data_IF_742702129140
#
_entry.id   IF_742702129140
#
_cell.length_a   1.000
_cell.length_b   1.000
_cell.length_c   1.000
_cell.angle_alpha   90.00
_cell.angle_beta   90.00
_cell.angle_gamma   90.00
#
_symmetry.space_group_name_H-M   'P 1'
#
loop_
_entity.id
_entity.type
_entity.pdbx_description
1 polymer ?
#
# COMPACT_ATOMS: atom_id res chain seq x y z
N UNK A 1 19.25 -21.44 -41.46
CA UNK A 1 17.75 -20.66 -41.35
C UNK A 1 17.60 -20.64 -39.69
N UNK A 2 17.21 -19.16 -39.35
CA UNK A 2 17.59 -18.54 -38.07
C UNK A 2 15.70 -19.26 -37.93
N UNK A 3 15.88 -19.95 -36.66
CA UNK A 3 14.18 -20.18 -36.21
C UNK A 3 13.36 -19.15 -36.04
N UNK A 4 12.03 -19.30 -36.24
CA UNK A 4 11.17 -17.94 -35.91
C UNK A 4 11.08 -17.94 -34.86
N UNK A 5 10.34 -16.65 -34.42
CA UNK A 5 10.19 -16.25 -32.87
C UNK A 5 9.39 -16.91 -32.59
N UNK A 6 8.31 -17.76 -33.33
CA UNK A 6 7.07 -19.07 -32.87
C UNK A 6 8.02 -20.29 -32.11
N UNK A 7 9.48 -20.64 -33.09
CA UNK A 7 10.27 -21.95 -32.63
C UNK A 7 10.43 -21.42 -31.42
N UNK A 8 11.04 -20.58 -31.14
CA UNK A 8 11.85 -20.23 -29.79
C UNK A 8 11.08 -19.86 -28.43
N UNK A 9 10.13 -19.46 -28.56
CA UNK A 9 8.81 -19.63 -27.67
C UNK A 9 8.57 -20.81 -27.78
N UNK A 10 7.98 -21.64 -28.52
CA UNK A 10 7.91 -23.30 -28.65
C UNK A 10 8.79 -24.09 -27.76
N UNK A 11 10.32 -24.09 -27.92
CA UNK A 11 11.40 -24.29 -27.41
C UNK A 11 11.67 -23.83 -25.93
N UNK A 12 11.43 -22.72 -25.26
CA UNK A 12 11.41 -22.26 -24.48
C UNK A 12 10.33 -22.63 -23.33
N UNK A 13 9.16 -22.73 -23.89
CA UNK A 13 8.35 -23.37 -22.94
C UNK A 13 8.06 -24.53 -22.81
N UNK A 14 8.60 -25.65 -23.95
CA UNK A 14 8.85 -26.89 -23.77
C UNK A 14 9.75 -27.22 -22.77
N UNK A 15 10.88 -26.65 -22.99
CA UNK A 15 12.37 -26.74 -21.97
C UNK A 15 11.95 -25.90 -20.29
N UNK A 16 10.67 -25.08 -19.89
CA UNK A 16 10.34 -24.59 -18.60
C UNK A 16 9.30 -25.99 -18.50
N UNK A 17 8.23 -26.35 -19.18
CA UNK A 17 7.52 -27.53 -18.73
C UNK A 17 8.45 -28.97 -18.32
N UNK A 18 9.39 -29.36 -18.84
CA UNK A 18 10.02 -30.55 -18.01
C UNK A 18 11.17 -30.13 -16.75
N UNK A 19 10.85 -28.80 -16.68
CA UNK A 19 11.71 -28.43 -15.36
C UNK A 19 10.38 -28.34 -13.44
N UNK A 20 9.66 -28.58 -14.45
CA UNK A 20 8.50 -28.61 -12.96
C UNK A 20 8.18 -29.76 -12.50
N UNK A 21 8.50 -30.12 -11.31
CA UNK A 21 8.09 -31.55 -10.26
C UNK A 21 6.63 -31.76 -10.50
N UNK A 22 6.84 -33.11 -11.21
CA UNK A 22 4.97 -33.67 -10.93
C UNK A 22 4.24 -32.92 -10.09
N UNK A 23 3.49 -32.38 -9.71
CA UNK A 23 2.40 -32.21 -8.79
C UNK A 23 1.84 -33.32 -8.26
N UNK A 24 1.91 -33.49 -7.19
CA UNK A 24 1.30 -34.30 -5.98
C UNK A 24 -0.33 -34.68 -6.49
N UNK A 25 -0.91 -36.08 -6.38
CA UNK A 25 -1.91 -36.58 -6.94
C UNK A 25 -3.41 -36.28 -5.93
N UNK A 26 -2.34 -36.29 -5.03
CA UNK A 26 -3.59 -36.09 -3.70
C UNK A 26 -3.92 -34.23 -3.62
N UNK A 27 -4.03 -33.40 -4.20
CA UNK A 27 -4.18 -32.43 -4.67
C UNK A 27 -5.51 -31.92 -5.65
N UNK A 28 -5.24 -32.99 -6.34
CA UNK A 28 -6.51 -33.19 -7.64
C UNK A 28 -7.87 -33.89 -6.99
N UNK A 29 -7.45 -34.46 -6.06
CA UNK A 29 -8.51 -35.55 -5.45
C UNK A 29 -9.44 -34.78 -4.70
N UNK A 30 -8.56 -34.02 -4.38
CA UNK A 30 -9.12 -32.61 -2.51
C UNK A 30 -10.09 -31.84 -3.33
N UNK A 31 -9.91 -31.35 -4.45
CA UNK A 31 -10.35 -30.20 -5.69
C UNK A 31 -11.77 -31.22 -6.22
N UNK A 32 -11.45 -32.25 -7.09
CA UNK A 32 -12.69 -32.99 -7.35
C UNK A 32 -13.88 -33.14 -6.56
N UNK A 33 -13.64 -34.13 -5.04
CA UNK A 33 -14.60 -33.95 -4.33
C UNK A 33 -14.97 -32.67 -3.73
N UNK A 34 -14.46 -31.67 -4.00
CA UNK A 34 -15.18 -30.38 -3.23
C UNK A 34 -16.64 -29.42 -4.44
N UNK A 35 -15.51 -29.98 -5.74
CA UNK A 35 -16.55 -29.55 -7.02
C UNK A 35 -17.40 -30.53 -6.91
N UNK A 36 -17.89 -31.87 -6.67
CA UNK A 36 -18.93 -33.16 -6.25
C UNK A 36 -19.74 -32.75 -5.48
N UNK A 37 -18.93 -32.35 -4.58
CA UNK A 37 -19.95 -31.49 -3.42
C UNK A 37 -20.74 -30.09 -3.60
N UNK A 38 -20.09 -29.30 -4.31
CA UNK A 38 -20.60 -28.25 -4.99
C UNK A 38 -22.50 -28.44 -5.80
N UNK A 39 -21.43 -29.43 -6.73
CA UNK A 39 -22.58 -30.12 -7.69
C UNK A 39 -23.51 -30.63 -7.38
N UNK A 40 -23.58 -31.41 -6.02
CA UNK A 40 -24.83 -32.30 -5.15
C UNK A 40 -25.81 -31.33 -4.67
N UNK A 41 -25.29 -29.81 -3.72
CA UNK A 41 -25.64 -28.88 -3.30
C UNK A 41 -26.87 -27.59 -4.44
N UNK A 42 -25.82 -27.83 -5.52
CA UNK A 42 -26.76 -26.95 -6.57
C UNK A 42 -28.06 -27.65 -7.42
N UNK A 43 -27.56 -28.98 -7.67
CA UNK A 43 -29.10 -29.73 -8.35
C UNK A 43 -30.24 -30.18 -6.79
N UNK A 44 -30.13 -29.86 -5.18
CA UNK A 44 -31.25 -29.63 -4.60
C UNK A 44 -32.22 -28.21 -4.78
N UNK A 45 -31.58 -27.32 -5.41
CA UNK A 45 -32.06 -25.73 -5.35
C UNK A 45 -32.26 -25.70 -6.74
N UNK A 46 -32.87 -26.74 -8.01
CA UNK A 46 -32.75 -26.33 -8.96
C UNK A 46 -34.37 -27.29 -9.26
N UNK A 47 -35.26 -27.05 -8.91
CA UNK A 47 -36.84 -27.90 -9.58
C UNK A 47 -37.38 -26.44 -9.85
N UNK A 48 -37.45 -25.92 -11.29
CA UNK A 48 -38.29 -25.15 -11.96
C UNK A 48 -37.44 -25.03 -13.12
N UNK A 49 -38.13 -25.48 -14.37
CA UNK A 49 -38.24 -25.29 -15.37
C UNK A 49 -37.58 -25.87 -16.62
N UNK A 50 -38.06 -27.14 -17.41
CA UNK A 50 -37.98 -27.34 -18.57
C UNK A 50 -37.03 -27.63 -19.68
N UNK A 51 -37.18 -29.08 -19.88
CA UNK A 51 -36.85 -29.77 -21.27
C UNK A 51 -36.40 -28.79 -22.45
N UNK A 52 -35.55 -29.12 -23.13
CA UNK A 52 -35.09 -30.28 -24.31
C UNK A 52 -34.25 -29.42 -25.19
N UNK A 53 -33.07 -30.39 -25.30
CA UNK A 53 -32.40 -31.43 -26.31
C UNK A 53 -30.95 -32.24 -26.14
N UNK A 54 -30.96 -33.69 -26.58
CA UNK A 54 -30.08 -34.34 -26.42
C UNK A 54 -29.01 -33.77 -28.12
N UNK A 55 -27.63 -34.10 -27.88
CA UNK A 55 -26.88 -34.57 -28.96
C UNK A 55 -25.72 -35.03 -28.20
N UNK A 56 -24.95 -36.36 -28.29
CA UNK A 56 -24.02 -36.63 -27.87
C UNK A 56 -23.07 -37.00 -28.55
N UNK A 57 -21.90 -36.74 -28.77
CA UNK A 57 -20.50 -36.49 -29.36
C UNK A 57 -19.78 -36.79 -28.31
N UNK A 58 -19.18 -37.99 -28.59
CA UNK A 58 -17.72 -37.87 -28.06
C UNK A 58 -17.08 -37.56 -28.28
N UNK A 59 -16.03 -36.62 -27.39
CA UNK A 59 -14.86 -35.78 -27.51
C UNK A 59 -13.85 -35.91 -26.15
N UNK A 60 -12.67 -36.39 -27.14
CA UNK A 60 -11.64 -36.35 -25.58
C UNK A 60 -11.35 -35.45 -24.96
N UNK A 61 -11.54 -35.15 -23.99
CA UNK A 61 -11.03 -33.37 -23.68
C UNK A 61 -9.74 -33.87 -23.50
N UNK A 62 -9.12 -32.68 -24.58
CA UNK A 62 -7.63 -32.07 -24.31
C UNK A 62 -7.45 -31.41 -22.64
N UNK A 63 -6.41 -31.93 -21.97
CA UNK A 63 -5.92 -30.98 -20.98
C UNK A 63 -4.91 -29.87 -21.81
N UNK A 64 -6.12 -29.00 -22.02
CA UNK A 64 -5.68 -27.42 -22.64
C UNK A 64 -5.00 -26.69 -20.76
N UNK A 65 -3.22 -26.85 -20.69
CA UNK A 65 -2.80 -26.30 -19.66
C UNK A 65 -3.78 -24.87 -19.55
N UNK A 66 -4.10 -24.71 -18.91
CA UNK A 66 -5.03 -23.43 -18.74
C UNK A 66 -3.40 -22.51 -18.15
N UNK A 67 -3.41 -21.52 -19.55
CA UNK A 67 -2.95 -20.27 -19.93
C UNK A 67 -3.26 -19.47 -18.11
N UNK A 68 -2.44 -19.18 -17.34
CA UNK A 68 -2.98 -18.21 -16.78
C UNK A 68 -3.16 -16.49 -17.81
N UNK A 69 -4.43 -16.50 -18.26
CA UNK A 69 -3.91 -15.41 -19.28
C UNK A 69 -3.66 -14.39 -18.12
N UNK A 70 -2.83 -13.86 -18.12
CA UNK A 70 -2.09 -12.65 -17.43
C UNK A 70 -3.31 -11.73 -17.16
N UNK A 71 -3.52 -11.44 -16.27
CA UNK A 71 -5.01 -9.97 -15.38
C UNK A 71 -4.82 -9.31 -16.37
N UNK A 72 -5.96 -8.85 -16.92
CA UNK A 72 -5.94 -7.52 -18.37
C UNK A 72 -5.48 -6.50 -17.31
N UNK A 73 -4.76 -5.70 -18.41
CA UNK A 73 -4.20 -4.25 -17.29
C UNK A 73 -5.13 -3.39 -16.75
N UNK A 74 -4.87 -3.24 -15.52
CA UNK A 74 -6.30 -2.76 -14.64
C UNK A 74 -6.73 -1.46 -15.75
N UNK A 75 -7.73 -1.05 -15.73
CA UNK A 75 -7.99 0.04 -16.42
C UNK A 75 -7.68 1.37 -15.69
N UNK A 76 -7.36 2.59 -16.18
CA UNK A 76 -6.05 3.47 -15.95
C UNK A 76 -7.05 4.41 -14.79
N UNK A 77 -7.16 4.23 -13.74
CA UNK A 77 -8.33 5.51 -12.85
C UNK A 77 -8.71 6.71 -13.58
N UNK A 78 -10.02 6.39 -13.86
CA UNK A 78 -10.56 8.24 -14.56
C UNK A 78 -10.29 9.35 -13.48
N UNK A 79 -8.88 9.47 -14.54
CA UNK A 79 -8.37 11.07 -13.43
C UNK A 79 -9.30 12.27 -13.97
N UNK A 80 -10.48 12.17 -14.37
CA UNK A 80 -11.25 13.24 -14.61
C UNK A 80 -12.39 13.19 -13.84
N UNK A 81 -12.72 12.32 -13.01
CA UNK A 81 -14.07 11.84 -12.02
C UNK A 81 -13.88 13.04 -11.34
N UNK A 82 -15.08 13.51 -11.41
CA UNK A 82 -15.53 14.93 -10.83
C UNK A 82 -16.55 14.36 -8.96
N UNK A 83 -15.33 14.55 -8.05
CA UNK A 83 -16.13 13.87 -6.42
C UNK A 83 -17.02 15.25 -6.07
N UNK A 84 -17.72 15.01 -5.40
CA UNK A 84 -18.73 15.98 -4.76
C UNK A 84 -17.58 16.63 -4.00
N UNK A 85 -18.14 18.19 -3.50
CA UNK A 85 -16.86 18.55 -2.77
C UNK A 85 -18.24 19.41 -1.66
N UNK A 86 -18.03 18.11 -0.57
CA UNK A 86 -18.84 18.35 0.49
C UNK A 86 -18.06 17.77 1.57
N UNK A 87 -18.21 18.25 2.63
CA UNK A 87 -17.53 17.59 4.10
C UNK A 87 -18.48 17.49 4.43
N UNK A 88 -18.45 15.89 4.85
CA UNK A 88 -19.34 14.98 5.67
C UNK A 88 -19.73 15.69 6.89
N UNK A 89 -20.88 15.82 7.41
CA UNK A 89 -20.73 15.84 8.84
C UNK A 89 -20.14 14.83 9.41
N UNK A 90 -18.87 14.83 9.95
CA UNK A 90 -18.21 14.13 10.74
C UNK A 90 -18.44 13.78 12.22
N UNK A 91 -18.95 14.57 12.94
CA UNK A 91 -19.56 14.58 14.13
C UNK A 91 -20.87 13.30 14.28
N UNK A 92 -21.83 13.12 13.18
CA UNK A 92 -22.58 11.85 13.38
C UNK A 92 -22.52 11.35 12.17
N UNK A 93 -21.07 10.96 11.67
CA UNK A 93 -20.80 9.85 11.08
C UNK A 93 -21.32 8.26 11.62
N UNK A 94 -22.12 7.90 10.97
CA UNK A 94 -22.90 6.35 11.35
C UNK A 94 -21.76 5.50 11.36
N UNK A 95 -21.58 4.28 11.66
CA UNK A 95 -20.37 3.16 12.16
C UNK A 95 -20.17 2.41 11.10
N UNK A 96 -19.19 2.47 10.91
CA UNK A 96 -18.35 1.95 9.31
C UNK A 96 -18.32 0.71 9.17
N UNK A 97 -19.27 -0.56 9.93
CA UNK A 97 -20.38 -1.67 9.98
C UNK A 97 -21.32 -1.61 9.51
N UNK A 98 -22.02 -0.52 10.20
CA UNK A 98 -23.60 -0.03 9.12
C UNK A 98 -23.25 0.76 7.31
N UNK A 99 -22.52 1.23 7.31
CA UNK A 99 -22.60 1.55 5.77
C UNK A 99 -21.53 1.28 5.06
N UNK A 100 -20.51 0.18 5.63
CA UNK A 100 -19.70 -1.17 4.68
C UNK A 100 -19.80 -2.50 5.28
N UNK A 101 -20.68 -3.13 5.76
CA UNK A 101 -20.52 -4.16 6.67
C UNK A 101 -19.96 -5.26 5.81
N UNK A 102 -19.87 -5.29 4.23
CA UNK A 102 -19.23 -6.36 3.92
C UNK A 102 -17.52 -6.12 4.04
N UNK A 103 -17.26 -4.74 3.74
CA UNK A 103 -15.62 -4.28 3.79
C UNK A 103 -15.08 -4.37 5.36
N UNK A 104 -16.08 -4.65 6.01
CA UNK A 104 -15.33 -5.12 8.06
C UNK A 104 -15.36 -6.48 7.68
N UNK A 105 -14.05 -6.44 8.38
CA UNK A 105 -13.37 -8.33 9.29
C UNK A 105 -13.06 -7.98 10.54
N UNK A 106 -13.53 -9.17 11.26
CA UNK A 106 -13.46 -9.22 12.54
C UNK A 106 -11.81 -10.21 12.96
N UNK A 107 -11.08 -10.09 13.07
CA UNK A 107 -9.53 -10.63 13.19
C UNK A 107 -9.54 -11.02 14.90
N UNK A 108 -8.66 -11.98 15.28
CA UNK A 108 -8.20 -12.23 16.58
C UNK A 108 -7.15 -10.92 16.84
N UNK A 109 -7.35 -10.21 18.15
CA UNK A 109 -6.18 -9.44 18.51
C UNK A 109 -4.61 -9.94 18.60
N UNK A 110 -4.36 -11.07 18.63
CA UNK A 110 -3.47 -12.49 18.90
C UNK A 110 -2.96 -13.44 17.75
N UNK A 111 -1.73 -13.60 17.13
CA UNK A 111 -1.90 -14.75 16.14
C UNK A 111 -2.14 -15.94 17.12
N UNK A 112 -2.34 -17.20 16.62
CA UNK A 112 -2.21 -18.79 17.69
C UNK A 112 -1.46 -19.11 18.63
N UNK A 113 -0.12 -18.24 18.14
CA UNK A 113 1.05 -17.98 19.28
C UNK A 113 1.07 -17.26 20.45
N UNK A 114 -0.11 -16.67 20.58
CA UNK A 114 -0.41 -15.47 21.29
C UNK A 114 0.29 -13.84 21.33
N UNK A 115 1.41 -13.89 20.29
CA UNK A 115 1.84 -12.81 19.80
C UNK A 115 0.97 -11.43 18.99
N UNK A 116 0.94 -10.31 19.63
CA UNK A 116 0.47 -9.52 18.97
C UNK A 116 1.08 -9.31 17.31
N UNK A 117 0.12 -8.39 16.41
CA UNK A 117 0.19 -8.45 14.92
C UNK A 117 -0.03 -7.20 14.45
N UNK A 118 0.21 -6.65 13.29
CA UNK A 118 0.03 -5.33 12.62
C UNK A 118 -0.32 -5.78 10.65
N UNK A 119 -1.54 -5.83 10.46
CA UNK A 119 -1.64 -6.25 9.01
C UNK A 119 -0.91 -5.43 8.11
N UNK A 120 -0.41 -5.67 7.49
CA UNK A 120 0.36 -5.57 6.28
C UNK A 120 -0.32 -5.18 4.68
N UNK A 121 -1.08 -6.36 4.54
CA UNK A 121 -1.45 -6.27 3.00
C UNK A 121 -2.91 -7.39 3.68
N UNK A 122 -4.17 -6.95 2.76
CA UNK A 122 -5.00 -7.70 2.87
C UNK A 122 -4.73 -8.62 1.66
N UNK A 123 -4.94 -10.03 1.58
CA UNK A 123 -4.93 -11.48 0.26
C UNK A 123 -6.04 -11.77 0.25
N UNK A 124 -5.83 -12.16 -1.30
CA UNK A 124 -7.43 -12.94 -1.64
C UNK A 124 -7.56 -14.34 -0.88
N UNK A 125 -8.91 -14.37 -0.41
CA UNK A 125 -9.43 -15.39 0.41
C UNK A 125 -9.49 -14.96 1.69
N UNK A 126 -9.21 -14.01 2.50
CA UNK A 126 -9.25 -13.37 3.70
C UNK A 126 -8.16 -13.61 4.57
N UNK A 127 -7.04 -13.80 3.48
CA UNK A 127 -5.85 -13.72 4.47
C UNK A 127 -4.94 -13.17 5.01
N UNK A 128 -3.88 -12.44 5.32
CA UNK A 128 -3.26 -11.36 5.77
C UNK A 128 -1.94 -11.28 5.66
N UNK A 129 -0.84 -10.86 4.64
CA UNK A 129 0.63 -10.44 5.95
C UNK A 129 0.64 -9.34 7.08
N UNK A 130 1.07 -9.95 7.65
CA UNK A 130 1.12 -9.60 8.80
C UNK A 130 2.49 -9.48 9.55
N UNK A 131 2.95 -8.94 10.50
CA UNK A 131 4.26 -8.26 11.14
C UNK A 131 4.01 -8.82 12.71
N UNK A 132 4.60 -9.26 13.39
CA UNK A 132 4.56 -9.64 14.62
C UNK A 132 4.98 -8.32 15.59
N UNK A 133 4.10 -7.63 16.45
CA UNK A 133 4.27 -6.86 16.85
C UNK A 133 4.52 -6.84 18.63
N UNK A 134 5.91 -6.23 18.71
CA UNK A 134 6.85 -6.25 20.24
C UNK A 134 7.13 -5.12 20.88
N UNK A 135 6.93 -4.86 22.36
CA UNK A 135 6.71 -3.53 23.03
C UNK A 135 8.15 -4.40 23.89
N UNK A 136 8.69 -5.35 23.38
CA UNK A 136 9.65 -5.83 25.12
C UNK A 136 10.65 -5.21 25.01
N UNK A 137 11.38 -3.92 24.77
CA UNK A 137 12.51 -3.32 24.48
C UNK A 137 12.37 -1.89 24.87
N UNK A 138 13.30 -1.34 24.98
CA UNK A 138 13.15 0.86 24.43
C UNK A 138 12.50 0.71 23.06
N UNK A 139 11.59 0.89 22.94
CA UNK A 139 11.30 0.56 21.57
C UNK A 139 10.28 -0.02 20.82
N UNK A 140 9.36 0.28 19.63
CA UNK A 140 8.55 -0.95 19.07
C UNK A 140 9.33 -1.57 18.38
N UNK A 141 9.13 -2.78 18.07
CA UNK A 141 9.89 -3.77 17.48
C UNK A 141 8.46 -4.49 16.14
N UNK A 142 8.89 -4.36 14.87
CA UNK A 142 8.27 -5.35 13.91
C UNK A 142 8.92 -6.65 13.73
N UNK A 143 8.66 -7.50 13.37
CA UNK A 143 9.36 -8.67 12.89
C UNK A 143 8.54 -9.68 12.12
N UNK A 144 9.03 -10.89 11.86
CA UNK A 144 8.86 -11.84 11.33
C UNK A 144 7.83 -11.83 10.44
N UNK A 145 8.06 -11.31 8.89
CA UNK A 145 6.62 -11.57 8.01
C UNK A 145 6.14 -12.46 7.80
N UNK A 146 4.83 -12.60 7.84
CA UNK A 146 3.88 -14.23 7.71
C UNK A 146 2.85 -13.64 6.78
N UNK A 147 2.25 -14.69 6.81
CA UNK A 147 0.60 -14.96 5.96
C UNK A 147 0.14 -15.74 6.75
N UNK A 148 -1.02 -14.86 7.38
CA UNK A 148 -2.03 -15.30 8.78
C UNK A 148 -3.39 -15.69 7.76
N UNK A 149 -3.84 -16.79 7.96
CA UNK A 149 -5.01 -17.45 7.63
C UNK A 149 -5.86 -17.66 8.75
N UNK A 150 -6.65 -16.69 8.97
CA UNK A 150 -7.54 -16.78 10.34
C UNK A 150 -8.55 -18.09 10.33
N UNK A 151 -9.17 -17.80 9.35
CA UNK A 151 -10.23 -19.13 8.78
C UNK A 151 -9.82 -20.77 9.30
N UNK A 152 -8.44 -20.76 9.09
CA UNK A 152 -7.12 -22.19 9.14
C UNK A 152 -6.91 -21.82 10.22
N UNK A 153 -6.79 -21.25 11.22
CA UNK A 153 -6.21 -20.61 12.58
C UNK A 153 -4.36 -20.99 12.19
N UNK A 154 -3.79 -20.64 11.15
CA UNK A 154 -2.16 -20.64 10.62
C UNK A 154 -2.18 -19.58 10.41
N UNK A 155 -0.58 -19.82 10.82
CA UNK A 155 0.16 -18.24 10.37
C UNK A 155 1.54 -19.47 10.19
N UNK A 156 1.83 -18.60 9.16
CA UNK A 156 2.93 -19.21 7.77
C UNK A 156 4.65 -18.20 8.02
N UNK A 157 5.00 -18.29 8.23
CA UNK A 157 6.98 -17.49 8.23
C UNK A 157 6.77 -17.66 7.14
N UNK A 158 7.26 -16.06 6.67
CA UNK A 158 7.96 -15.81 5.01
C UNK A 158 9.43 -15.46 4.98
N UNK A 159 9.86 -15.17 6.17
CA UNK A 159 11.64 -15.29 6.55
C UNK A 159 11.64 -15.78 7.77
N UNK A 160 12.32 -16.23 8.45
CA UNK A 160 13.18 -16.12 9.96
C UNK A 160 12.94 -15.09 10.53
N UNK A 161 12.80 -15.26 11.65
CA UNK A 161 12.69 -14.22 12.70
C UNK A 161 14.53 -13.64 13.01
N UNK A 162 14.62 -12.85 12.20
CA UNK A 162 16.20 -12.21 13.11
C UNK A 162 16.23 -11.05 14.14
N UNK A 163 16.56 -11.60 15.05
CA UNK A 163 16.60 -10.97 16.46
C UNK A 163 17.33 -9.38 16.89
N UNK A 164 18.08 -9.49 15.66
CA UNK A 164 18.92 -8.15 15.36
C UNK A 164 18.61 -7.07 14.32
N UNK A 165 17.59 -7.22 13.93
CA UNK A 165 17.13 -7.00 13.12
C UNK A 165 15.35 -6.04 13.17
N UNK A 166 14.69 -4.72 12.77
CA UNK A 166 13.39 -4.08 12.61
C UNK A 166 13.33 -4.66 10.91
N UNK A 167 11.68 -4.34 10.77
CA UNK A 167 11.00 -4.48 9.54
C UNK A 167 10.73 -2.89 9.97
N UNK A 168 11.09 -1.97 8.84
CA UNK A 168 10.89 -0.73 8.88
C UNK A 168 9.49 -0.10 7.62
N UNK A 169 9.16 -1.37 6.83
CA UNK A 169 8.60 -1.24 5.81
C UNK A 169 8.01 -2.79 4.92
N UNK A 170 6.57 -2.66 4.98
CA UNK A 170 6.16 -4.35 3.95
C UNK A 170 5.36 -3.55 2.77
N UNK A 171 5.44 -4.41 1.57
CA UNK A 171 4.15 -4.13 0.42
C UNK A 171 4.77 -5.50 -0.22
N UNK A 172 3.04 -6.14 -0.65
CA UNK A 172 2.86 -7.29 -1.42
C UNK A 172 2.70 -6.62 -3.00
N UNK A 173 3.11 -6.96 -3.77
CA UNK A 173 2.90 -7.38 -5.00
C UNK A 173 2.79 -8.45 -5.95
N UNK A 174 1.80 -9.06 -6.68
CA UNK A 174 1.25 -10.16 -7.32
C UNK A 174 1.04 -11.16 -6.18
N UNK A 175 1.99 -12.16 -6.60
CA UNK A 175 2.44 -13.07 -5.51
C UNK A 175 3.85 -13.20 -4.47
N UNK A 176 4.39 -11.95 -4.73
CA UNK A 176 5.25 -11.88 -3.53
C UNK A 176 5.43 -10.75 -2.28
N UNK A 177 5.47 -10.96 -0.66
CA UNK A 177 5.66 -9.37 -0.11
C UNK A 177 7.91 -9.63 -0.09
N UNK A 178 7.20 -8.23 -0.46
CA UNK A 178 8.87 -7.09 -0.36
C UNK A 178 8.76 -6.84 0.80
N UNK A 179 9.61 -6.63 1.66
CA UNK A 179 10.31 -5.86 2.92
C UNK A 179 11.58 -5.22 3.07
N UNK A 180 11.85 -4.17 3.93
CA UNK A 180 12.87 -3.57 4.06
C UNK A 180 13.35 -3.94 5.64
N UNK A 181 14.52 -4.15 6.19
CA UNK A 181 14.75 -4.45 7.42
C UNK A 181 16.20 -3.41 7.56
N UNK A 182 16.24 -3.29 9.45
CA UNK A 182 17.25 -2.38 9.59
C UNK A 182 17.84 -2.96 11.00
N UNK A 183 19.70 -3.29 11.24
CA UNK A 183 19.56 -3.33 12.38
C UNK A 183 18.33 -2.39 13.92
N UNK A 184 18.73 -3.61 14.74
CA UNK A 184 17.51 -2.90 16.17
C UNK A 184 18.88 -1.74 16.50
N UNK A 185 18.27 -0.60 17.23
CA UNK A 185 18.86 0.05 18.06
C UNK A 185 20.15 0.93 17.28
N UNK A 186 19.75 1.13 15.57
CA UNK A 186 20.76 1.70 14.69
C UNK A 186 19.88 3.13 14.86
N UNK A 187 20.91 4.01 15.21
CA UNK A 187 21.01 5.29 15.48
C UNK A 187 22.19 5.85 14.89
N UNK A 188 21.60 7.29 13.86
CA UNK A 188 22.45 7.92 13.22
C UNK A 188 22.70 7.52 11.91
N UNK A 189 23.95 8.07 11.51
CA UNK A 189 24.55 8.22 10.11
C UNK A 189 24.61 6.87 9.44
N UNK A 190 24.94 5.86 10.56
CA UNK A 190 25.59 4.41 9.64
C UNK A 190 24.10 3.30 9.98
N UNK A 191 23.55 3.42 9.30
CA UNK A 191 21.83 2.26 9.31
C UNK A 191 22.35 1.63 7.63
N UNK A 192 22.49 0.17 8.11
CA UNK A 192 22.46 -0.61 6.29
C UNK A 192 20.95 -0.63 6.61
N UNK A 193 20.71 -0.93 5.41
CA UNK A 193 18.82 -1.61 5.06
C UNK A 193 18.92 -2.46 4.23
N UNK A 194 18.65 -3.60 4.43
CA UNK A 194 18.32 -4.66 3.86
C UNK A 194 17.22 -5.00 3.35
N UNK A 195 16.73 -5.45 1.47
CA UNK A 195 15.40 -5.64 1.14
C UNK A 195 15.39 -6.53 1.02
N UNK A 196 14.22 -7.75 1.32
CA UNK A 196 14.14 -8.62 1.03
C UNK A 196 12.96 -9.14 0.11
N UNK A 197 12.82 -10.01 -0.25
CA UNK A 197 11.57 -10.81 -1.11
C UNK A 197 11.06 -11.84 -1.19
N UNK A 198 9.98 -12.58 -0.44
CA UNK A 198 9.20 -14.14 -0.48
C UNK A 198 8.15 -14.11 -0.97
N UNK A 199 8.14 -15.02 -1.52
CA UNK A 199 6.84 -16.11 -2.08
C UNK A 199 5.58 -16.04 -1.24
N UNK A 200 4.08 -15.33 -1.51
CA UNK A 200 3.64 -15.86 -0.55
C UNK A 200 2.91 -16.96 -0.93
N UNK A 201 3.30 -17.91 -1.50
CA UNK A 201 3.09 -19.46 -1.26
C UNK A 201 4.10 -19.96 -0.81
N UNK A 202 5.02 -19.30 0.31
CA UNK A 202 6.41 -20.18 0.71
C UNK A 202 7.49 -20.09 -0.08
N UNK A 203 8.56 -20.90 0.13
CA UNK A 203 9.40 -20.79 0.08
C UNK A 203 10.88 -19.89 1.03
N UNK A 204 12.31 -20.11 -0.09
CA UNK A 204 13.23 -19.18 1.27
C UNK A 204 12.91 -17.77 0.70
N UNK A 205 13.40 -17.16 1.99
CA UNK A 205 13.51 -15.47 1.25
C UNK A 205 14.86 -15.13 0.79
N UNK A 206 15.11 -14.07 -0.08
CA UNK A 206 15.67 -13.55 -0.63
C UNK A 206 16.26 -12.64 -0.73
N UNK A 207 17.81 -11.67 -0.34
CA UNK A 207 18.39 -10.83 -0.22
C UNK A 207 18.35 -10.12 -2.04
N UNK A 208 17.62 -8.89 -1.89
CA UNK A 208 17.90 -8.44 -3.22
C UNK A 208 18.50 -7.49 -3.21
N UNK A 209 18.81 -6.02 -1.84
CA UNK A 209 20.01 -5.21 -1.72
C UNK A 209 20.53 -5.33 -0.76
N UNK A 210 21.80 -4.70 -0.40
CA UNK A 210 22.34 -3.99 0.90
C UNK A 210 21.86 -2.35 0.81
N UNK A 211 21.29 -1.38 1.09
CA UNK A 211 21.43 -0.39 0.82
C UNK A 211 21.92 0.21 2.08
N UNK A 212 23.44 1.78 1.94
CA UNK A 212 23.91 1.59 3.09
C UNK A 212 23.66 3.29 3.03
N UNK A 213 23.34 3.45 4.34
CA UNK A 213 22.77 5.11 4.40
C UNK A 213 24.56 6.36 4.28
N UNK A 214 25.34 5.92 4.69
CA UNK A 214 26.74 6.98 4.61
C UNK A 214 26.65 7.36 3.30
N UNK A 215 26.78 6.96 1.96
CA UNK A 215 26.27 7.17 0.85
C UNK A 215 25.12 8.00 0.13
N UNK A 216 23.97 8.44 0.79
CA UNK A 216 22.90 8.81 0.76
C UNK A 216 21.97 8.22 0.17
N UNK A 217 22.45 6.73 0.22
CA UNK A 217 21.75 5.77 -0.77
C UNK A 217 20.08 5.66 -0.24
N UNK A 218 19.54 6.02 1.00
CA UNK A 218 18.46 5.66 1.35
C UNK A 218 17.80 6.68 2.19
N UNK A 219 16.70 7.26 2.30
CA UNK A 219 16.22 8.17 2.94
C UNK A 219 15.03 7.68 3.95
N UNK A 220 14.89 6.53 4.24
CA UNK A 220 13.04 5.87 4.90
C UNK A 220 12.33 5.80 3.99
N UNK A 221 12.34 6.15 2.69
CA UNK A 221 11.44 6.51 1.91
C UNK A 221 11.74 5.05 0.61
N UNK A 222 10.90 3.49 1.02
CA UNK A 222 10.55 2.83 -0.02
C UNK A 222 9.36 2.76 -0.81
N UNK A 223 9.27 2.17 -1.79
CA UNK A 223 7.60 2.22 -2.51
C UNK A 223 7.88 0.55 -3.40
N UNK A 224 7.08 -0.13 -3.88
CA UNK A 224 6.94 -0.94 -4.77
C UNK A 224 5.88 -0.19 -6.10
N UNK A 225 6.28 -0.48 -6.88
CA UNK A 225 5.58 -0.43 -8.06
C UNK A 225 5.67 -0.52 -9.53
N UNK A 226 5.00 -1.50 -9.61
CA UNK A 226 4.88 -2.23 -10.97
C UNK A 226 5.95 -3.13 -10.54
N UNK A 227 6.99 -4.32 -11.15
CA UNK A 227 7.69 -5.53 -10.16
C UNK A 227 8.82 -4.98 -10.26
N UNK A 228 9.00 -4.15 -8.96
CA UNK A 228 10.25 -3.40 -8.82
C UNK A 228 10.14 -2.57 -7.22
N UNK A 229 11.03 -2.79 -6.53
CA UNK A 229 11.18 -1.91 -5.80
C UNK A 229 11.88 -0.21 -5.83
N UNK A 230 11.61 1.04 -5.74
CA UNK A 230 12.07 2.13 -5.50
C UNK A 230 12.24 2.82 -4.54
N UNK A 231 12.94 3.91 -4.48
CA UNK A 231 13.49 4.89 -3.82
C UNK A 231 13.90 5.67 -3.95
N UNK A 232 14.02 6.76 -3.23
CA UNK A 232 14.57 8.34 -3.70
C UNK A 232 16.93 8.07 -3.22
N UNK A 233 17.23 8.14 -3.92
CA UNK A 233 18.48 8.63 -3.79
C UNK A 233 19.27 9.97 -4.01
N UNK A 234 19.87 10.30 -2.69
CA UNK A 234 20.54 11.56 -2.56
C UNK A 234 22.12 11.56 -2.55
N UNK A 235 22.89 12.99 -2.80
CA UNK A 235 23.82 12.40 -2.29
C UNK A 235 23.91 14.31 -1.66
N UNK A 236 25.58 13.93 -0.79
CA UNK A 236 25.91 15.11 -0.28
C UNK A 236 26.85 16.26 -0.97
N UNK A 237 26.03 17.73 -0.82
CA UNK A 237 26.42 18.62 -1.82
C UNK A 237 26.86 20.04 -0.82
N UNK A 238 27.56 20.87 -0.84
CA UNK A 238 27.77 22.09 -0.18
C UNK A 238 27.28 23.26 -1.36
N UNK A 239 26.63 24.29 -0.18
CA UNK A 239 25.90 24.91 -0.77
C UNK A 239 26.42 26.11 0.36
N UNK A 240 27.07 27.37 -0.04
CA UNK A 240 27.76 28.31 0.77
C UNK A 240 28.23 27.72 2.12
N UNK A 241 29.42 26.88 1.53
CA UNK A 241 30.20 26.31 3.28
C UNK A 241 29.20 25.20 3.91
N UNK A 242 27.70 25.42 3.79
CA UNK A 242 26.92 23.80 4.40
C UNK A 242 26.75 22.99 3.84
N UNK A 243 27.12 21.74 4.60
CA UNK A 243 26.53 20.56 3.97
C UNK A 243 24.96 20.66 3.70
N UNK A 244 24.49 20.19 2.74
CA UNK A 244 23.14 19.93 2.40
C UNK A 244 22.66 18.78 1.44
N UNK A 245 21.35 18.34 1.31
CA UNK A 245 21.05 16.93 0.33
C UNK A 245 20.59 17.06 -0.68
N UNK A 246 21.34 16.56 -2.02
CA UNK A 246 20.59 16.93 -3.38
C UNK A 246 20.02 15.13 -3.72
N UNK A 247 18.62 15.35 -3.77
CA UNK A 247 18.11 14.11 -4.48
C UNK A 247 18.82 14.29 -5.94
N UNK A 248 19.25 12.99 -6.34
CA UNK A 248 19.64 12.47 -7.52
C UNK A 248 18.31 12.02 -8.38
N UNK A 249 17.71 11.44 -7.52
CA UNK A 249 16.49 11.21 -8.28
C UNK A 249 15.89 9.36 -7.71
N UNK A 250 14.92 9.12 -8.74
CA UNK A 250 14.20 7.44 -7.67
C UNK A 250 14.57 6.64 -8.73
N UNK A 251 15.08 5.53 -7.66
CA UNK A 251 16.01 4.02 -8.37
C UNK A 251 15.16 3.55 -8.60
N UNK A 252 15.04 2.24 -9.36
CA UNK A 252 14.54 1.16 -9.32
C UNK A 252 15.24 -0.24 -9.17
N UNK A 253 14.53 -1.08 -9.02
CA UNK A 253 15.61 -2.66 -8.23
C UNK A 253 14.29 -3.77 -8.79
N UNK A 254 14.56 -4.38 -9.87
CA UNK A 254 13.33 -5.64 -10.57
C UNK A 254 13.71 -6.50 -9.03
N UNK A 255 12.17 -6.65 -9.02
CA UNK A 255 12.47 -7.87 -8.04
C UNK A 255 12.82 -9.22 -8.45
N UNK A 256 13.02 -9.80 -9.55
CA UNK A 256 14.07 -10.53 -10.19
C UNK A 256 15.67 -10.35 -9.68
N UNK A 257 16.06 -9.14 -8.78
CA UNK A 257 17.28 -8.62 -8.83
C UNK A 257 17.71 -7.99 -9.90
N UNK A 258 19.24 -8.07 -9.70
CA UNK A 258 20.11 -6.85 -10.53
C UNK A 258 20.85 -5.65 -9.86
N UNK A 259 20.81 -4.99 -11.23
CA UNK A 259 21.83 -3.38 -10.42
C UNK A 259 20.68 -2.39 -10.31
N UNK A 260 20.57 -1.60 -9.06
CA UNK A 260 19.84 -0.25 -9.51
C UNK A 260 19.97 0.52 -10.94
N UNK A 261 18.73 1.17 -11.00
CA UNK A 261 18.78 1.92 -12.29
C UNK A 261 18.23 3.52 -11.90
N UNK A 262 18.49 4.52 -11.99
CA UNK A 262 17.64 5.75 -12.47
C UNK A 262 16.53 5.58 -13.35
N UNK A 263 15.53 5.73 -12.55
CA UNK A 263 14.08 6.43 -13.51
C UNK A 263 13.99 7.08 -14.03
N UNK A 264 14.32 6.98 -15.91
CA UNK A 264 14.68 8.21 -16.41
C UNK A 264 13.77 9.79 -15.94
N UNK A 265 14.02 10.90 -16.24
CA UNK A 265 12.83 12.12 -15.99
C UNK A 265 12.47 11.88 -14.67
N UNK A 266 13.36 11.28 -13.73
CA UNK A 266 12.67 11.50 -12.01
C UNK A 266 13.98 12.36 -11.56
N UNK A 267 15.09 12.99 -11.92
CA UNK A 267 15.91 13.84 -11.09
C UNK A 267 15.59 14.72 -10.51
N UNK A 268 15.70 14.88 -8.96
CA UNK A 268 15.50 16.20 -8.24
C UNK A 268 13.94 15.56 -7.53
N UNK A 269 13.34 14.10 -7.87
CA UNK A 269 12.34 13.62 -6.81
C UNK A 269 12.48 12.90 -6.08
N UNK A 270 11.83 13.04 -5.44
CA UNK A 270 11.32 12.40 -3.88
C UNK A 270 10.33 11.22 -3.90
N UNK A 271 10.67 10.24 -3.28
CA UNK A 271 9.47 8.92 -2.89
C UNK A 271 8.83 9.87 -1.89
N UNK A 272 7.19 10.21 -2.43
CA UNK A 272 6.78 10.77 -0.70
C UNK A 272 6.14 9.81 -0.10
N UNK A 273 6.79 9.65 1.14
CA UNK A 273 6.59 8.56 2.53
C UNK A 273 4.75 8.69 2.46
N UNK A 274 4.58 7.00 1.97
CA UNK A 274 2.47 7.45 1.45
C UNK A 274 2.15 6.26 1.43
N UNK A 275 2.99 5.06 1.63
CA UNK A 275 2.36 3.71 1.21
C UNK A 275 1.30 3.35 -0.08
N UNK A 276 1.54 3.72 -1.41
CA UNK A 276 1.07 2.92 -2.36
C UNK A 276 1.66 1.97 -2.93
N UNK A 277 1.53 0.61 -1.88
CA UNK A 277 1.60 -0.67 -2.76
C UNK A 277 0.80 -0.73 -3.73
N UNK A 278 -0.32 0.37 -3.81
CA UNK A 278 -0.87 0.16 -4.89
C UNK A 278 -1.69 1.05 -5.50
N UNK A 279 -1.82 1.52 -6.53
CA UNK A 279 -2.41 2.13 -7.75
C UNK A 279 -1.73 4.03 -7.83
N UNK A 280 -0.74 4.28 -7.08
CA UNK A 280 -0.26 5.86 -7.13
C UNK A 280 1.25 6.16 -6.46
N UNK A 281 2.08 5.39 -6.74
CA UNK A 281 3.42 5.92 -6.22
C UNK A 281 3.96 6.92 -6.87
N UNK A 282 3.50 8.13 -6.50
CA UNK A 282 3.70 9.46 -7.23
C UNK A 282 5.07 10.13 -6.41
N UNK A 283 5.94 10.39 -7.02
CA UNK A 283 7.04 11.12 -6.49
C UNK A 283 6.57 12.90 -7.06
N UNK A 284 6.98 13.59 -5.88
CA UNK A 284 7.10 15.17 -6.35
C UNK A 284 8.51 15.80 -6.43
N UNK A 285 8.75 16.82 -7.28
CA UNK A 285 9.90 17.14 -7.64
C UNK A 285 10.17 18.00 -6.38
N UNK A 286 11.41 18.56 -6.51
CA UNK A 286 11.68 19.32 -5.25
C UNK A 286 12.35 20.36 -6.84
N UNK A 287 11.94 21.84 -6.09
CA UNK A 287 12.38 22.88 -6.93
C UNK A 287 13.97 23.43 -5.82
N UNK A 288 14.70 23.45 -7.46
CA UNK A 288 15.94 23.80 -6.45
C UNK A 288 17.18 22.82 -5.68
N UNK A 289 16.49 21.60 -5.45
CA UNK A 289 17.99 20.71 -5.54
C UNK A 289 18.59 20.64 -4.16
N UNK A 290 18.20 21.93 -3.08
CA UNK A 290 18.72 22.02 -1.96
C UNK A 290 17.95 21.30 -0.67
N UNK A 291 18.41 20.64 -0.06
CA UNK A 291 17.35 20.47 1.11
C UNK A 291 18.35 21.71 1.94
N UNK A 292 17.89 22.47 2.55
CA UNK A 292 17.87 23.73 3.51
C UNK A 292 16.77 23.17 4.56
N UNK A 293 17.38 22.38 4.88
CA UNK A 293 17.47 22.18 6.46
C UNK A 293 16.26 22.40 7.33
N UNK A 294 15.13 21.73 7.57
CA UNK A 294 14.94 21.42 9.35
C UNK A 294 13.93 20.13 9.40
N UNK A 295 14.61 18.75 9.90
CA UNK A 295 13.55 17.81 10.43
C UNK A 295 12.52 17.92 10.37
N UNK A 296 11.40 18.74 10.39
CA UNK A 296 10.30 19.07 10.17
C UNK A 296 9.84 19.65 9.09
N UNK A 297 11.05 20.20 8.08
CA UNK A 297 11.00 21.38 6.79
C UNK A 297 10.77 21.00 5.62
N UNK A 298 9.94 20.63 5.00
CA UNK A 298 9.58 20.90 3.78
C UNK A 298 9.96 22.59 3.32
N UNK A 299 10.86 22.66 2.25
CA UNK A 299 11.58 23.91 2.27
C UNK A 299 10.73 24.70 1.48
N UNK A 300 9.82 26.07 2.09
CA UNK A 300 9.46 26.96 1.05
C UNK A 300 9.70 27.16 -0.15
N UNK A 301 10.55 26.58 -1.42
CA UNK A 301 10.85 26.58 -2.38
C UNK A 301 9.70 25.54 -3.30
N UNK A 302 8.49 26.48 -3.20
CA UNK A 302 7.19 26.63 -4.39
C UNK A 302 7.56 25.51 -5.18
N UNK A 303 7.21 24.07 -5.01
CA UNK A 303 6.93 22.89 -5.95
C UNK A 303 5.79 22.83 -6.41
N UNK A 304 5.03 23.81 -6.64
CA UNK A 304 3.39 23.72 -6.98
C UNK A 304 3.07 23.47 -8.46
N UNK A 305 4.04 23.93 -8.80
CA UNK A 305 3.90 23.34 -10.56
C UNK A 305 4.70 22.05 -11.12
N UNK A 306 5.47 21.56 -10.61
CA UNK A 306 6.44 20.54 -10.58
C UNK A 306 5.37 18.81 -11.21
N UNK A 307 5.83 18.45 -11.69
CA UNK A 307 4.58 17.40 -12.27
C UNK A 307 4.50 16.10 -11.61
N UNK A 308 3.29 15.76 -11.09
CA UNK A 308 4.11 14.57 -10.02
C UNK A 308 4.28 13.29 -11.54
N UNK A 309 4.97 12.18 -10.42
CA UNK A 309 5.69 11.07 -11.10
C UNK A 309 4.67 10.15 -11.11
N UNK A 310 4.45 9.25 -11.85
CA UNK A 310 3.71 7.97 -11.37
C UNK A 310 4.94 6.83 -11.89
N UNK A 311 5.43 5.98 -11.19
CA UNK A 311 6.51 5.26 -10.84
C UNK A 311 6.40 4.00 -11.61
N UNK A 312 4.43 3.50 -11.31
CA UNK A 312 3.99 2.20 -11.77
C UNK A 312 4.30 2.39 -13.56
N UNK A 313 3.99 3.36 -14.50
CA UNK A 313 4.04 3.69 -15.46
C UNK A 313 5.19 4.28 -15.95
N UNK A 314 6.16 5.03 -14.98
CA UNK A 314 7.09 5.77 -15.36
C UNK A 314 7.17 7.20 -16.00
N UNK A 315 6.22 7.37 -15.72
CA UNK A 315 5.82 9.03 -16.79
C UNK A 315 4.95 10.28 -16.11
N UNK A 316 5.75 11.38 -16.36
CA UNK A 316 4.99 12.70 -15.59
C UNK A 316 3.49 12.27 -15.69
N UNK A 317 2.75 12.90 -14.95
CA UNK A 317 1.17 13.06 -14.46
C UNK A 317 0.89 14.40 -13.83
N UNK A 318 0.50 15.40 -15.03
CA UNK A 318 -0.30 16.66 -14.63
C UNK A 318 -0.72 16.68 -13.12
N UNK A 319 -0.63 17.94 -12.68
CA UNK A 319 -1.43 18.30 -11.51
C UNK A 319 -0.95 19.83 -11.40
N UNK A 320 -2.15 20.34 -10.78
CA UNK A 320 -1.99 22.21 -10.74
C UNK A 320 -2.37 21.75 -9.18
N UNK A 321 -1.72 22.81 -8.90
CA UNK A 321 -1.88 23.42 -7.33
C UNK A 321 -3.36 24.58 -7.32
N UNK A 322 -3.97 24.52 -6.33
CA UNK A 322 -5.76 25.10 -6.67
C UNK A 322 -5.45 26.85 -5.85
N UNK A 323 -5.41 27.26 -6.43
CA UNK A 323 -5.21 28.75 -5.86
C UNK A 323 -5.41 29.61 -4.64
N UNK A 324 -6.49 28.48 -3.95
CA UNK A 324 -6.31 28.27 -2.29
C UNK A 324 -5.08 28.34 -1.61
N UNK A 325 -4.55 27.71 -2.43
CA UNK A 325 -3.68 26.90 -1.03
C UNK A 325 -2.37 27.79 -1.89
N UNK A 326 -3.07 28.76 -2.06
CA UNK A 326 -1.46 29.77 -2.48
C UNK A 326 -1.43 30.72 -1.70
N UNK A 327 -2.55 31.26 -0.50
CA UNK A 327 -2.58 31.84 -0.16
C UNK A 327 -2.48 32.15 1.31
N UNK A 328 -0.86 30.87 1.84
CA UNK A 328 -0.43 30.93 2.81
C UNK A 328 0.53 29.93 2.80
N UNK A 329 1.51 29.87 4.47
CA UNK A 329 2.76 29.09 4.34
C UNK A 329 1.77 27.29 4.56
N UNK A 330 2.51 26.38 3.48
CA UNK A 330 1.89 25.29 3.42
C UNK A 330 3.26 24.36 4.44
N UNK A 331 2.07 23.64 5.41
CA UNK A 331 3.16 22.78 6.22
C UNK A 331 3.26 21.60 5.40
N UNK A 332 2.66 20.71 4.82
CA UNK A 332 3.12 19.88 3.85
C UNK A 332 1.56 19.60 2.76
N UNK A 333 1.77 18.32 1.36
CA UNK A 333 1.08 18.47 0.60
C UNK A 333 1.42 16.98 0.33
N UNK A 334 0.55 15.82 0.16
CA UNK A 334 0.63 14.59 -0.27
C UNK A 334 -0.76 14.35 -1.75
N UNK A 335 -0.37 13.81 -2.85
CA UNK A 335 -0.78 13.53 -3.84
C UNK A 335 -0.78 12.40 -4.40
N UNK A 336 -2.45 11.23 -4.36
CA UNK A 336 -2.40 10.48 -4.69
C UNK A 336 -3.33 10.54 -6.44
N UNK A 337 -2.88 9.04 -6.95
CA UNK A 337 -3.74 9.64 -8.59
C UNK A 337 -5.13 10.86 -8.55
N UNK A 338 -6.14 10.33 -7.89
CA UNK A 338 -7.35 10.80 -8.08
C UNK A 338 -7.43 12.42 -7.00
N UNK A 339 -6.25 12.70 -6.09
CA UNK A 339 -6.20 14.31 -5.81
C UNK A 339 -5.03 14.04 -5.01
N UNK A 340 -5.22 15.83 -3.94
CA UNK A 340 -4.41 16.33 -2.78
C UNK A 340 -4.77 15.86 -1.36
N UNK A 341 -3.94 16.05 -0.38
CA UNK A 341 -4.33 16.51 0.51
C UNK A 341 -3.22 16.85 0.61
N UNK A 342 -3.29 17.86 1.82
CA UNK A 342 -2.37 18.76 2.98
C UNK A 342 -2.72 19.76 3.44
N UNK A 343 -1.77 19.93 4.75
CA UNK A 343 -2.01 20.56 5.70
C UNK A 343 -1.49 22.26 5.72
N UNK A 344 -1.81 23.29 5.98
CA UNK A 344 -1.25 24.78 5.77
C UNK A 344 -0.73 24.61 7.14
N UNK A 345 -0.31 25.49 7.56
CA UNK A 345 0.92 25.65 8.67
C UNK A 345 -0.24 27.10 8.74
N UNK A 346 -0.88 26.65 10.23
CA UNK A 346 -1.24 28.43 10.88
C UNK A 346 -0.09 28.98 11.11
N UNK A 347 0.04 30.27 11.38
CA UNK A 347 0.95 31.14 11.93
C UNK A 347 0.66 29.91 13.68
N UNK A 348 1.29 30.03 14.76
CA UNK A 348 1.15 29.68 16.10
C UNK A 348 0.49 30.12 16.90
N UNK A 349 -0.50 30.76 16.53
CA UNK A 349 -1.48 31.69 16.92
C UNK A 349 -2.75 30.95 16.84
N UNK A 350 -3.84 30.81 18.05
CA UNK A 350 -5.02 29.74 18.01
C UNK A 350 -5.92 30.52 17.05
N UNK A 351 -5.60 31.63 16.70
CA UNK A 351 -6.90 32.34 15.78
C UNK A 351 -6.96 31.64 14.31
N UNK A 352 -5.89 31.14 14.01
CA UNK A 352 -5.27 30.78 13.10
C UNK A 352 -5.07 29.16 12.97
N UNK A 353 -6.30 28.25 13.15
CA UNK A 353 -5.81 26.84 13.58
C UNK A 353 -5.47 26.16 12.31
N UNK A 354 -4.40 25.20 12.62
CA UNK A 354 -3.37 24.27 11.57
C UNK A 354 -5.39 23.75 10.33
N UNK A 355 -5.38 24.06 9.68
CA UNK A 355 -6.21 23.56 8.76
C UNK A 355 -5.92 22.33 7.54
N UNK A 356 -6.21 21.12 7.54
CA UNK A 356 -6.40 20.46 7.02
C UNK A 356 -6.98 20.39 5.21
N UNK A 357 -6.30 19.94 4.13
CA UNK A 357 -7.31 20.88 2.85
C UNK A 357 -7.38 19.13 2.07
N UNK A 358 -8.25 19.13 1.13
CA UNK A 358 -7.99 18.46 0.15
C UNK A 358 -8.50 19.65 -1.30
N UNK A 359 -7.80 18.54 -2.16
CA UNK A 359 -8.70 18.93 -3.59
C UNK A 359 -8.28 17.75 -4.36
N UNK A 360 -8.71 18.28 -5.89
CA UNK A 360 -8.38 17.39 -6.91
C UNK A 360 -7.01 17.80 -7.42
N UNK A 361 -6.42 16.70 -8.24
CA UNK A 361 -5.64 16.74 -8.70
C UNK A 361 -5.11 17.81 -9.68
N UNK A 362 -5.92 17.93 -10.57
CA UNK A 362 -5.98 19.54 -11.64
C UNK A 362 -6.27 20.97 -10.89
N UNK A 363 -6.13 21.13 -9.43
CA UNK A 363 -6.29 21.77 -8.52
C UNK A 363 -7.69 22.44 -8.45
N UNK A 364 -8.52 21.81 -9.22
CA UNK A 364 -9.81 22.44 -9.28
C UNK A 364 -10.77 21.83 -7.76
N UNK A 365 -11.65 22.05 -6.89
CA UNK A 365 -12.08 21.18 -5.67
C UNK A 365 -11.59 21.49 -4.44
N UNK A 366 -11.11 23.01 -4.45
CA UNK A 366 -10.26 22.63 -3.22
C UNK A 366 -11.44 22.35 -1.88
N UNK A 367 -11.26 21.93 -0.26
CA UNK A 367 -12.10 22.13 0.34
C UNK A 367 -11.24 21.91 1.45
N UNK A 368 -11.58 22.84 2.57
CA UNK A 368 -11.30 22.59 3.99
C UNK A 368 -11.80 21.74 4.70
N UNK A 369 -10.76 20.81 5.39
CA UNK A 369 -11.62 19.83 6.07
C UNK A 369 -11.43 20.07 7.98
N UNK A 370 -10.60 21.10 8.45
CA UNK A 370 -10.54 21.65 9.52
C UNK A 370 -8.91 21.06 10.45
N UNK A 371 -9.00 21.71 11.67
CA UNK A 371 -7.73 20.63 12.40
C UNK A 371 -8.29 19.57 12.38
N UNK A 372 -7.66 18.60 11.39
CA UNK A 372 -7.62 16.97 11.13
C UNK A 372 -6.35 16.76 10.45
N UNK A 373 -5.83 15.37 11.44
CA UNK A 373 -4.81 14.95 10.45
C UNK A 373 -5.46 13.84 9.71
N UNK A 374 -5.13 13.92 8.08
CA UNK A 374 -5.39 13.42 7.17
C UNK A 374 -4.73 12.57 6.19
N UNK A 375 -4.84 11.56 5.97
CA UNK A 375 -4.25 10.55 5.25
C UNK A 375 -4.93 10.08 3.94
N UNK A 376 -4.46 9.75 3.06
CA UNK A 376 -5.10 9.48 1.70
C UNK A 376 -5.08 8.33 1.61
N UNK A 377 -5.69 7.35 1.16
CA UNK A 377 -6.33 6.07 0.93
C UNK A 377 -7.08 5.41 -0.25
N UNK A 378 -6.45 4.45 -0.63
CA UNK A 378 -6.75 3.68 -1.61
C UNK A 378 -6.59 4.35 -2.99
N UNK A 379 -5.67 4.66 -3.57
CA UNK A 379 -5.29 5.97 -4.73
C UNK A 379 -5.95 7.23 -4.20
N UNK A 380 -6.02 7.82 -3.04
CA UNK A 380 -6.54 8.79 -2.76
C UNK A 380 -8.32 8.88 -2.90
N UNK A 381 -8.91 7.87 -3.21
CA UNK A 381 -10.49 8.17 -3.12
C UNK A 381 -10.69 8.15 -1.57
N UNK A 382 -10.81 7.53 -1.29
CA UNK A 382 -10.55 7.52 0.42
C UNK A 382 -9.64 8.43 0.97
N UNK A 383 -10.07 8.90 2.53
CA UNK A 383 -9.35 9.42 3.06
C UNK A 383 -9.53 8.95 4.61
N UNK A 384 -8.39 9.00 5.09
CA UNK A 384 -8.41 8.53 7.03
C UNK A 384 -8.44 9.97 7.69
N UNK A 385 -9.20 9.98 8.19
CA UNK A 385 -9.08 11.24 9.16
C UNK A 385 -9.01 10.78 10.86
N UNK A 386 -8.10 11.60 11.72
CA UNK A 386 -8.48 11.47 13.03
C UNK A 386 -8.65 12.68 13.40
N UNK A 387 -10.53 12.67 14.09
CA UNK A 387 -11.29 13.95 13.93
C UNK A 387 -11.63 14.24 15.73
N UNK A 388 -11.47 15.27 16.16
CA UNK A 388 -11.56 15.35 17.86
C UNK A 388 -13.44 16.36 17.11
N UNK A 389 -14.17 15.43 17.99
CA UNK A 389 -16.13 16.09 17.81
C UNK A 389 -15.95 17.03 18.94
N UNK A 390 -14.87 17.96 19.36
CA UNK A 390 -14.52 18.68 20.69
C UNK A 390 -13.57 18.66 21.54
N UNK A 391 -13.63 19.43 22.48
CA UNK A 391 -12.03 19.42 23.07
C UNK A 391 -12.66 18.34 24.05
N UNK A 392 -13.61 17.64 24.75
CA UNK A 392 -13.39 16.93 25.66
C UNK A 392 -14.26 15.11 25.11
N UNK A 393 -14.19 15.27 23.45
CA UNK A 393 -14.91 13.71 22.81
C UNK A 393 -13.71 12.72 22.43
N UNK A 394 -12.75 13.04 23.10
CA UNK A 394 -11.51 12.31 22.34
C UNK A 394 -11.28 12.48 20.86
N UNK A 395 -10.26 11.91 20.32
CA UNK A 395 -9.85 11.98 18.33
C UNK A 395 -10.88 10.72 18.72
N UNK A 396 -11.89 9.96 17.16
CA UNK A 396 -12.01 9.48 16.42
C UNK A 396 -11.37 9.04 14.97
N UNK A 397 -11.45 7.87 14.54
CA UNK A 397 -10.80 7.43 13.31
C UNK A 397 -12.39 7.78 12.55
N UNK A 398 -12.08 8.31 11.20
CA UNK A 398 -13.29 8.07 10.07
C UNK A 398 -12.54 8.02 8.70
N UNK A 399 -13.35 7.51 8.41
CA UNK A 399 -13.19 7.17 6.67
C UNK A 399 -13.77 7.43 5.74
N UNK A 400 -13.66 8.68 4.52
CA UNK A 400 -14.72 9.42 3.81
C UNK A 400 -13.82 8.59 2.90
N UNK A 401 -15.57 7.89 1.97
CA UNK A 401 -15.08 7.92 0.46
C UNK A 401 -15.26 9.63 -0.60
N UNK A 402 -14.40 9.65 -1.04
CA UNK A 402 -14.77 10.95 -1.90
C UNK A 402 -15.28 10.79 -2.83
N UNK A 403 -15.61 9.89 -3.57
CA UNK A 403 -16.71 9.63 -4.64
C UNK A 403 -18.09 9.43 -4.49
N UNK A 404 -18.49 8.82 -3.18
CA UNK A 404 -20.00 9.13 -2.76
C UNK A 404 -20.06 10.33 -1.91
N UNK A 405 -19.24 10.40 -1.79
CA UNK A 405 -19.57 11.59 -0.17
C UNK A 405 -19.54 11.09 1.45
N UNK A 406 -19.47 10.07 1.14
CA UNK A 406 -20.16 9.08 2.71
C UNK A 406 -18.73 9.22 3.33
N UNK A 407 -19.29 9.38 5.10
CA UNK A 407 -18.10 9.24 5.82
C UNK A 407 -18.76 8.07 6.49
N UNK A 408 -17.60 7.19 7.41
CA UNK A 408 -18.06 6.00 8.19
C UNK A 408 -17.16 6.43 9.50
N UNK A 409 -17.53 6.54 10.93
CA UNK A 409 -16.63 6.13 11.94
C UNK A 409 -16.37 4.92 12.42
N UNK A 410 -15.10 4.45 12.79
CA UNK A 410 -14.48 3.34 13.14
C UNK A 410 -15.22 2.94 14.63
N UNK A 411 -15.96 3.89 15.33
CA UNK A 411 -16.49 3.80 16.85
C UNK A 411 -15.21 3.69 17.61
N UNK A 412 -14.09 4.00 17.63
CA UNK A 412 -13.38 3.93 18.47
C UNK A 412 -12.45 5.17 18.82
N UNK A 413 -12.58 5.79 20.17
CA UNK A 413 -11.27 7.15 21.23
C UNK A 413 -9.88 6.25 20.47
N UNK A 414 -9.26 7.29 19.79
CA UNK A 414 -7.74 7.16 19.10
C UNK A 414 -6.78 6.79 20.72
N UNK A 415 -7.55 7.19 21.86
CA UNK A 415 -6.70 7.07 22.99
C UNK A 415 -6.50 6.04 23.73
N UNK A 416 -7.49 5.26 23.14
CA UNK A 416 -7.82 3.45 23.90
C UNK A 416 -7.27 3.27 23.07
N UNK A 417 -5.87 2.24 23.51
CA UNK A 417 -5.38 0.82 23.06
C UNK A 417 -5.20 0.89 21.63
N UNK A 418 -5.55 1.91 20.46
CA UNK A 418 -4.81 2.28 19.20
C UNK A 418 -3.16 1.86 19.98
N UNK A 419 -3.26 0.36 18.88
CA UNK A 419 -1.72 0.52 18.48
C UNK A 419 -1.49 1.66 17.63
N UNK A 420 -0.24 2.13 17.73
CA UNK A 420 -0.04 3.59 16.51
C UNK A 420 1.00 3.04 15.37
N UNK A 421 0.57 2.07 14.72
CA UNK A 421 1.71 1.93 13.56
C UNK A 421 1.03 3.01 12.42
N UNK A 422 1.10 4.23 12.86
CA UNK A 422 0.58 5.29 12.07
C UNK A 422 1.86 5.86 11.66
N UNK A 423 3.30 5.10 11.98
CA UNK A 423 4.27 5.76 10.96
C UNK A 423 4.33 4.70 10.05
N UNK A 424 3.41 3.19 10.18
CA UNK A 424 3.65 2.55 8.75
C UNK A 424 2.31 2.44 7.78
N UNK A 425 1.20 3.38 8.24
CA UNK A 425 -0.47 3.05 7.86
C UNK A 425 -0.28 4.24 6.28
N UNK A 426 0.01 5.00 5.93
CA UNK A 426 -0.64 5.62 5.18
C UNK A 426 -0.73 5.67 3.60
N UNK A 427 -1.75 4.87 3.47
CA UNK A 427 -1.93 4.24 1.87
C UNK A 427 -2.04 2.82 1.50
N UNK A 428 -2.24 2.11 2.57
CA UNK A 428 -2.68 0.77 2.62
C UNK A 428 -3.94 1.03 2.23
N UNK A 429 -4.63 0.08 1.32
CA UNK A 429 -6.24 -0.04 1.40
C UNK A 429 -7.00 -0.64 2.06
N UNK A 430 -6.84 -0.40 3.58
CA UNK A 430 -6.93 -0.70 4.13
C UNK A 430 -7.01 -0.10 6.09
N UNK A 431 -7.91 0.00 7.05
CA UNK A 431 -7.76 0.51 7.67
C UNK A 431 -8.06 0.02 9.33
N UNK A 432 -7.04 -0.33 10.23
CA UNK A 432 -7.32 -1.17 10.90
C UNK A 432 -7.66 -0.40 12.49
N UNK A 433 -8.34 -1.40 13.74
CA UNK A 433 -8.80 -0.78 15.18
C UNK A 433 -9.08 -1.76 15.74
N UNK A 434 -9.17 -1.61 16.87
CA UNK A 434 -9.29 -2.34 18.17
C UNK A 434 -10.76 -2.64 18.81
N UNK A 435 -11.67 -3.60 19.05
CA UNK A 435 -13.04 -3.57 19.47
C UNK A 435 -12.70 -4.37 20.78
N UNK A 436 -13.00 -4.00 21.39
CA UNK A 436 -12.71 -5.52 22.78
C UNK A 436 -11.16 -5.84 22.70
N UNK A 437 -11.38 -7.80 22.58
CA UNK A 437 -10.79 -8.42 22.02
C UNK A 437 -10.15 -9.31 20.76
N UNK A 438 -10.90 -7.78 20.00
CA UNK A 438 -10.53 -7.98 18.91
C UNK A 438 -10.05 -7.09 18.02
N UNK A 439 -9.54 -7.11 17.12
CA UNK A 439 -8.88 -6.16 16.04
C UNK A 439 -10.31 -6.76 14.80
N UNK A 440 -10.53 -4.81 14.26
CA UNK A 440 -11.26 -4.78 13.33
C UNK A 440 -10.52 -4.54 12.07
N UNK A 441 -11.03 -4.71 10.75
CA UNK A 441 -10.23 -4.43 9.78
C UNK A 441 -11.01 -3.74 8.94
N UNK A 442 -11.33 -2.86 8.31
CA UNK A 442 -11.94 -1.96 6.82
C UNK A 442 -10.91 -2.11 5.59
N UNK A 443 -11.36 -3.44 4.85
CA UNK A 443 -10.81 -3.43 3.80
C UNK A 443 -11.48 -2.73 2.48
N UNK A 444 -10.77 -1.30 2.47
CA UNK A 444 -10.96 -0.66 1.63
C UNK A 444 -11.09 -0.37 -0.49
N UNK A 445 -10.31 -2.04 -0.50
CA UNK A 445 -10.70 -3.06 -2.01
C UNK A 445 -11.63 -3.50 -1.84
N UNK A 446 -12.60 -3.85 -0.89
CA UNK A 446 -14.22 -4.17 -1.15
C UNK A 446 -15.22 -3.49 -1.05
N UNK A 447 -15.01 -2.41 -0.97
CA UNK A 447 -16.01 -1.01 -1.22
C UNK A 447 -16.29 -0.59 -2.92
N UNK A 448 -17.14 -0.76 -3.47
CA UNK A 448 -17.30 -0.87 -4.86
C UNK A 448 -17.11 0.96 -5.10
#
# INVERSE_FOLDING_TARGET
>A
MKPTLEQELINTLETGARQVAEPDGALFANVARLVKRRRRRRRLTAVASVAVLVAVVGGSLPLMGRHVQPAPPSVPPDLSATYPLTVPDFDNAPNVADVWPEAVRTLPLTLPGGGRYVVQAVLPHGRYVVLNYSERLPGFRLDRPSVFDPGAGTVRELAPADASTSIIGLGVIGSNAVWATTPLGATGTTTEYEVWTASLAGGAASKLITLQHEDNQFTGSLTIAGNSVMWDRYEAVKVDGKGQRRSVGIYRLPLSGGQPQLVAGTQGYRVTSGYAGWGGASAVAMRNGTETTTPSGWTTDDPADAPLFDLTRSVPVPWSRAPEVDTGPMGYMECGLLGCTGRRDGAPNPANPVTAFVQRRDGSGYLEVGDKDIGPVGDGRFLKLEYSAGPTSGRRLVVWDRKSATAASCGVPVSDGFIRPDLLELGRPFVTWTEGSTMKLLDITAIE
#
